data_IF_486997004258
#
_entry.id   IF_486997004258
#
_cell.length_a   1.000
_cell.length_b   1.000
_cell.length_c   1.000
_cell.angle_alpha   90.00
_cell.angle_beta   90.00
_cell.angle_gamma   90.00
#
_symmetry.space_group_name_H-M   'P 1'
#
loop_
_entity.id
_entity.type
_entity.pdbx_description
1 polymer ?
#
# COMPACT_ATOMS: atom_id res chain seq x y z
N UNK A 1 25.50 -7.47 10.18
CA UNK A 1 26.69 -8.05 9.48
C UNK A 1 26.56 -9.48 8.94
N UNK A 2 25.98 -10.47 10.08
CA UNK A 2 25.83 -12.11 9.16
C UNK A 2 25.89 -12.12 7.69
N UNK A 3 24.64 -11.13 6.90
CA UNK A 3 24.23 -10.86 5.92
C UNK A 3 25.87 -10.78 4.56
N UNK A 4 26.69 -9.70 5.13
CA UNK A 4 27.62 -9.08 4.64
C UNK A 4 29.02 -10.54 4.70
N UNK A 5 28.49 -11.31 5.18
CA UNK A 5 29.58 -12.52 5.76
C UNK A 5 29.24 -13.57 4.58
N UNK A 6 28.01 -13.39 4.70
CA UNK A 6 27.30 -14.61 3.56
C UNK A 6 27.39 -14.23 1.79
N UNK A 7 27.59 -12.80 2.35
CA UNK A 7 27.92 -12.57 0.84
C UNK A 7 26.86 -12.30 -0.39
N UNK A 8 26.63 -11.79 -1.54
CA UNK A 8 25.57 -11.66 -2.47
C UNK A 8 25.22 -13.01 -3.44
N UNK A 9 23.81 -13.14 -4.44
CA UNK A 9 24.09 -13.92 -5.36
C UNK A 9 25.36 -14.22 -6.20
N UNK A 10 26.26 -13.28 -6.71
CA UNK A 10 27.30 -12.93 -7.21
C UNK A 10 28.69 -13.51 -6.25
N UNK A 11 28.19 -14.44 -5.15
CA UNK A 11 29.97 -14.59 -4.22
C UNK A 11 29.69 -13.61 -3.41
N UNK A 12 31.02 -13.90 -2.30
CA UNK A 12 31.35 -13.42 -1.25
C UNK A 12 31.86 -11.89 -1.88
N UNK A 13 31.22 -11.01 -0.59
CA UNK A 13 31.30 -9.46 -0.81
C UNK A 13 32.95 -9.18 0.07
N UNK A 14 32.72 -9.93 1.06
CA UNK A 14 34.30 -9.63 2.00
C UNK A 14 34.72 -11.18 1.88
N UNK A 15 36.29 -10.83 1.73
CA UNK A 15 37.06 -12.07 1.86
C UNK A 15 37.76 -12.09 3.28
N UNK A 16 37.22 -12.67 4.17
CA UNK A 16 37.75 -12.12 5.35
C UNK A 16 39.12 -13.00 6.08
N UNK A 17 40.34 -11.66 6.37
CA UNK A 17 41.24 -11.80 6.29
C UNK A 17 42.24 -11.39 5.54
N UNK A 18 41.51 -11.32 4.22
CA UNK A 18 42.29 -11.23 2.93
C UNK A 18 41.60 -10.49 2.18
N UNK A 19 41.92 -8.77 2.99
CA UNK A 19 41.07 -7.69 2.50
C UNK A 19 41.01 -7.40 1.05
N UNK A 20 42.06 -7.05 0.60
CA UNK A 20 42.70 -7.31 -1.46
C UNK A 20 41.80 -8.21 -2.33
N UNK A 21 41.23 -9.20 -2.16
CA UNK A 21 40.65 -10.04 -2.35
C UNK A 21 39.14 -9.92 -2.48
N UNK A 22 38.40 -9.33 -1.13
CA UNK A 22 37.22 -8.68 -1.38
C UNK A 22 36.57 -7.92 -2.32
N UNK A 23 34.80 -8.10 -3.11
CA UNK A 23 34.44 -7.53 -4.10
C UNK A 23 34.20 -6.05 -3.47
N UNK A 24 33.83 -5.69 -2.16
CA UNK A 24 33.72 -4.62 -1.27
C UNK A 24 35.25 -3.40 -1.99
N UNK A 25 36.18 -4.08 -1.33
CA UNK A 25 37.48 -3.33 -1.53
C UNK A 25 37.75 -2.77 -2.88
N UNK A 26 37.50 -3.85 -3.82
CA UNK A 26 37.49 -3.56 -5.29
C UNK A 26 36.93 -2.81 -5.72
N UNK A 27 35.51 -2.92 -5.24
CA UNK A 27 34.83 -1.28 -5.72
C UNK A 27 34.37 0.19 -4.85
N UNK A 28 35.53 -0.08 -3.90
CA UNK A 28 35.86 1.45 -3.47
C UNK A 28 36.98 2.13 -4.09
N UNK A 29 37.88 0.84 -4.58
CA UNK A 29 39.31 1.41 -5.11
C UNK A 29 39.12 1.50 -6.45
N UNK A 30 38.29 1.07 -7.41
CA UNK A 30 38.19 1.18 -8.87
C UNK A 30 38.66 2.62 -9.09
N UNK A 31 39.18 2.44 -10.10
CA UNK A 31 39.35 3.77 -11.19
C UNK A 31 38.68 3.97 -12.13
N UNK A 32 37.62 3.14 -12.27
CA UNK A 32 36.64 3.14 -13.30
C UNK A 32 35.62 3.75 -12.78
N UNK A 33 34.82 4.73 -13.12
CA UNK A 33 33.61 5.23 -12.23
C UNK A 33 32.29 4.04 -12.73
N UNK A 34 32.33 3.31 -13.80
CA UNK A 34 31.31 2.78 -14.15
C UNK A 34 30.97 1.91 -12.71
N UNK A 35 32.37 1.33 -12.33
CA UNK A 35 32.49 0.28 -11.35
C UNK A 35 33.00 0.58 -9.76
N UNK A 36 33.32 2.02 -9.23
CA UNK A 36 33.65 2.70 -8.21
C UNK A 36 32.10 2.77 -7.34
N UNK A 37 32.28 2.49 -5.83
CA UNK A 37 31.14 2.71 -4.95
C UNK A 37 31.68 4.24 -4.40
N UNK A 38 31.21 5.09 -4.09
CA UNK A 38 29.93 5.21 -4.64
C UNK A 38 29.30 5.34 -5.96
N UNK A 39 28.38 5.28 -6.98
CA UNK A 39 28.41 5.14 -8.09
C UNK A 39 27.96 7.18 -8.44
N UNK A 40 26.90 7.49 -7.54
CA UNK A 40 27.28 9.21 -7.45
C UNK A 40 27.75 9.28 -6.42
N UNK A 41 28.78 10.18 -6.10
CA UNK A 41 29.31 10.70 -5.57
C UNK A 41 30.76 10.93 -5.41
N UNK A 42 31.19 11.58 -4.31
CA UNK A 42 32.88 11.68 -4.09
C UNK A 42 33.53 10.11 -3.80
N UNK A 43 34.25 9.60 -4.07
CA UNK A 43 35.44 8.82 -3.49
C UNK A 43 35.28 8.84 -1.43
N UNK A 44 35.28 7.57 -1.67
CA UNK A 44 35.49 7.86 0.29
C UNK A 44 37.12 8.22 0.68
N UNK A 45 37.25 9.07 1.25
CA UNK A 45 38.02 9.35 1.47
C UNK A 45 39.37 8.42 2.00
N UNK A 46 40.83 8.45 1.41
CA UNK A 46 41.83 7.36 1.84
C UNK A 46 41.90 6.57 3.42
N UNK A 47 41.54 7.56 4.32
CA UNK A 47 41.09 7.17 5.38
C UNK A 47 40.56 5.86 5.93
N UNK A 48 38.70 6.36 5.33
CA UNK A 48 38.11 5.53 5.07
C UNK A 48 37.83 4.19 4.80
N UNK A 49 38.77 4.10 3.44
CA UNK A 49 39.49 3.09 2.86
C UNK A 49 39.88 2.40 4.08
N UNK A 50 41.18 3.07 4.23
CA UNK A 50 41.96 2.53 5.36
C UNK A 50 41.07 1.52 6.42
N UNK A 51 40.51 2.26 7.17
CA UNK A 51 39.60 1.71 8.33
C UNK A 51 39.38 0.18 8.07
N UNK A 52 38.28 0.60 6.33
CA UNK A 52 37.84 -0.85 5.90
C UNK A 52 37.99 -1.81 6.00
N UNK A 53 39.64 -1.47 4.94
CA UNK A 53 40.53 -2.79 4.72
C UNK A 53 41.40 -2.96 6.12
N UNK A 54 41.45 -2.36 7.33
CA UNK A 54 42.31 -3.09 8.21
C UNK A 54 41.12 -4.00 8.74
N UNK A 55 39.30 -3.45 9.21
CA UNK A 55 38.70 -4.27 9.79
C UNK A 55 38.36 -5.48 9.29
N UNK A 56 38.51 -5.53 7.59
CA UNK A 56 38.11 -6.50 6.85
C UNK A 56 39.55 -7.74 7.24
N UNK A 57 40.12 -7.15 7.46
CA UNK A 57 41.50 -7.91 7.61
C UNK A 57 41.93 -8.21 9.10
N UNK A 58 41.21 -7.87 10.18
CA UNK A 58 40.93 -8.45 11.39
C UNK A 58 39.80 -9.29 11.12
N UNK A 59 38.98 -9.94 10.23
CA UNK A 59 38.38 -10.81 10.42
C UNK A 59 36.80 -9.98 10.63
N UNK A 60 36.29 -9.10 9.75
CA UNK A 60 35.25 -7.90 10.41
C UNK A 60 34.73 -8.17 11.43
N UNK A 61 35.39 -7.90 12.66
CA UNK A 61 34.70 -8.16 14.02
C UNK A 61 33.29 -7.57 14.24
N UNK A 62 32.09 -7.97 14.75
CA UNK A 62 30.90 -7.15 14.68
C UNK A 62 30.55 -6.92 16.24
N UNK A 63 29.91 -5.87 16.34
CA UNK A 63 29.30 -5.39 17.53
C UNK A 63 28.68 -6.67 17.84
N UNK A 64 28.37 -6.84 19.50
CA UNK A 64 28.41 -7.77 20.28
C UNK A 64 26.51 -7.04 20.11
N UNK A 65 26.42 -5.80 20.29
CA UNK A 65 24.76 -5.37 20.54
C UNK A 65 24.19 -5.46 19.18
N UNK A 66 24.49 -5.60 17.95
CA UNK A 66 24.15 -5.69 16.17
C UNK A 66 23.46 -6.99 16.44
N UNK A 67 22.25 -6.88 16.69
CA UNK A 67 20.62 -8.05 15.98
C UNK A 67 20.51 -7.80 14.49
N UNK A 68 20.46 -8.82 14.15
CA UNK A 68 19.87 -8.80 12.38
C UNK A 68 18.41 -8.54 12.60
N UNK A 69 17.84 -8.05 11.59
CA UNK A 69 16.54 -7.13 11.42
C UNK A 69 15.96 -9.08 11.24
N UNK A 70 14.45 -9.06 11.75
CA UNK A 70 13.82 -10.32 11.78
C UNK A 70 13.38 -10.23 9.62
N UNK A 71 13.12 -11.23 9.33
CA UNK A 71 13.20 -11.98 7.94
C UNK A 71 12.02 -11.08 7.92
N UNK A 72 12.04 -10.35 6.47
CA UNK A 72 10.52 -9.87 5.90
C UNK A 72 9.14 -10.47 6.68
N UNK A 73 9.13 -11.87 6.10
CA UNK A 73 8.01 -12.75 6.65
C UNK A 73 7.53 -13.12 7.88
N UNK A 74 8.03 -12.57 8.58
CA UNK A 74 8.59 -13.05 9.91
C UNK A 74 7.34 -11.43 10.77
N UNK A 75 7.00 -10.10 9.73
CA UNK A 75 6.47 -9.05 10.30
C UNK A 75 5.04 -9.47 10.29
N UNK A 76 4.39 -8.76 11.46
CA UNK A 76 2.77 -9.65 11.60
C UNK A 76 1.66 -9.06 10.35
N UNK A 77 2.33 -8.22 9.51
CA UNK A 77 1.35 -8.07 8.38
C UNK A 77 1.40 -9.19 6.91
N UNK A 78 1.90 -9.73 7.33
CA UNK A 78 2.59 -11.33 6.64
C UNK A 78 2.35 -12.65 7.15
N UNK A 79 1.61 -12.62 8.46
CA UNK A 79 1.03 -13.36 9.48
C UNK A 79 -0.65 -13.42 9.80
N UNK A 80 -0.74 -15.06 9.38
CA UNK A 80 -2.15 -15.70 9.20
C UNK A 80 -2.70 -15.13 10.77
N UNK A 81 -3.50 -13.66 10.95
CA UNK A 81 -4.07 -13.41 11.73
C UNK A 81 -5.09 -14.45 12.51
N UNK A 82 -4.38 -14.23 14.08
CA UNK A 82 -5.24 -15.73 14.54
C UNK A 82 -6.22 -14.94 15.68
N UNK A 83 -7.09 -15.42 16.11
CA UNK A 83 -8.45 -14.79 16.87
C UNK A 83 -7.56 -15.13 18.22
N UNK A 84 -7.89 -13.58 19.06
CA UNK A 84 -7.39 -13.74 20.12
C UNK A 84 -9.02 -13.53 21.30
N UNK A 85 -8.37 -14.04 22.37
CA UNK A 85 -9.45 -14.29 23.48
C UNK A 85 -9.75 -12.97 23.82
N UNK A 86 -11.29 -12.61 24.36
CA UNK A 86 -11.17 -10.57 24.53
C UNK A 86 -11.21 -10.71 25.92
N UNK A 87 -10.73 -9.48 26.14
CA UNK A 87 -10.59 -9.36 27.28
C UNK A 87 -11.66 -9.17 28.56
N UNK A 88 -12.60 -8.89 27.76
CA UNK A 88 -13.99 -8.36 28.26
C UNK A 88 -15.62 -9.49 28.04
N UNK A 89 -16.37 -8.67 28.39
CA UNK A 89 -17.71 -8.79 28.11
C UNK A 89 -18.92 -7.62 27.86
N UNK A 90 -18.79 -6.59 27.32
CA UNK A 90 -19.18 -5.39 27.07
C UNK A 90 -20.08 -5.07 25.43
N UNK A 91 -20.25 -6.97 25.62
CA UNK A 91 -20.76 -6.98 23.92
C UNK A 91 -20.86 -6.74 22.83
N UNK A 92 -19.86 -4.97 22.66
CA UNK A 92 -18.80 -5.12 21.31
C UNK A 92 -17.61 -5.31 21.75
N UNK A 93 -16.74 -6.27 20.59
CA UNK A 93 -15.69 -6.79 21.06
C UNK A 93 -14.43 -5.78 20.63
N UNK A 94 -14.64 -4.76 20.04
CA UNK A 94 -14.00 -3.49 19.85
C UNK A 94 -13.57 -2.98 21.10
N UNK A 95 -14.76 -2.07 21.70
CA UNK A 95 -14.67 -1.57 23.02
C UNK A 95 -14.13 -2.51 24.08
N UNK A 96 -14.58 -3.91 24.06
CA UNK A 96 -13.71 -5.29 25.19
C UNK A 96 -11.93 -4.51 24.97
N UNK A 97 -11.57 -4.82 23.50
CA UNK A 97 -10.24 -4.23 23.43
C UNK A 97 -9.74 -3.20 23.84
N UNK A 98 -10.28 -1.95 23.42
CA UNK A 98 -10.17 -0.59 23.96
C UNK A 98 -9.84 -0.11 25.33
N UNK A 99 -11.17 -0.69 26.02
CA UNK A 99 -11.03 -0.43 27.24
C UNK A 99 -10.13 -1.16 28.40
N UNK A 100 -9.38 -2.75 27.66
CA UNK A 100 -8.54 -3.24 28.60
C UNK A 100 -7.47 -2.63 27.78
N UNK A 101 -6.91 -1.92 26.74
CA UNK A 101 -5.69 -0.97 26.41
C UNK A 101 -5.79 -0.04 27.66
N UNK A 102 -7.19 1.34 27.76
CA UNK A 102 -6.82 2.28 28.42
C UNK A 102 -6.68 1.92 29.55
N UNK A 103 -7.17 0.89 30.60
CA UNK A 103 -7.31 0.50 31.93
C UNK A 103 -5.58 0.23 31.73
N UNK A 104 -5.03 -1.13 31.15
CA UNK A 104 -3.53 -1.16 31.07
C UNK A 104 -2.37 0.35 31.31
N UNK A 105 -3.22 1.10 30.54
CA UNK A 105 -2.57 2.28 30.79
C UNK A 105 -2.88 3.75 32.14
N UNK A 106 -3.77 3.41 32.32
CA UNK A 106 -4.24 4.29 33.26
C UNK A 106 -5.43 5.25 33.27
N UNK A 107 -5.72 4.87 31.71
CA UNK A 107 -6.43 6.10 30.79
C UNK A 107 -8.00 5.96 31.34
N UNK A 108 -8.73 7.17 31.58
CA UNK A 108 -10.07 7.05 31.31
C UNK A 108 -10.73 7.62 29.93
N UNK A 109 -11.76 7.00 29.70
CA UNK A 109 -12.66 7.76 28.51
C UNK A 109 -12.89 8.91 29.02
N UNK A 110 -13.42 9.37 27.83
CA UNK A 110 -14.37 10.46 27.80
C UNK A 110 -16.27 10.19 27.75
N UNK A 111 -16.60 10.84 28.48
CA UNK A 111 -17.87 10.53 28.43
C UNK A 111 -18.33 10.90 26.90
N UNK A 112 -19.46 9.87 25.98
CA UNK A 112 -20.03 10.08 25.07
C UNK A 112 -20.46 11.46 24.58
N UNK A 113 -20.16 11.76 23.44
CA UNK A 113 -20.64 13.10 23.02
C UNK A 113 -21.85 14.02 22.87
N UNK A 114 -22.35 14.71 23.13
CA UNK A 114 -24.04 15.41 22.85
C UNK A 114 -24.47 14.79 21.78
N UNK A 115 -25.96 14.42 21.70
CA UNK A 115 -26.28 13.51 20.84
C UNK A 115 -26.89 14.27 19.08
N UNK A 116 -26.83 15.51 19.53
CA UNK A 116 -26.51 17.09 18.19
C UNK A 116 -25.07 16.52 17.92
N UNK A 117 -24.16 16.33 18.68
CA UNK A 117 -23.12 16.29 17.79
C UNK A 117 -22.94 15.39 17.51
N UNK A 118 -23.17 13.67 17.69
CA UNK A 118 -23.39 13.07 17.14
C UNK A 118 -23.73 12.74 15.90
N UNK A 119 -24.87 13.21 15.72
CA UNK A 119 -26.17 13.35 14.88
C UNK A 119 -25.04 14.07 13.48
N UNK A 120 -24.60 15.20 13.91
CA UNK A 120 -24.12 16.04 13.09
C UNK A 120 -23.10 15.24 12.49
N UNK A 121 -22.12 14.18 13.08
CA UNK A 121 -21.06 13.30 13.09
C UNK A 121 -21.34 12.25 12.06
N UNK A 122 -22.59 11.85 12.53
CA UNK A 122 -22.96 10.97 11.36
C UNK A 122 -23.60 11.50 9.95
N UNK A 123 -24.25 12.31 9.73
CA UNK A 123 -24.55 12.73 8.80
C UNK A 123 -23.28 13.27 7.80
N UNK A 124 -22.35 13.99 8.41
CA UNK A 124 -21.29 14.34 7.64
C UNK A 124 -20.52 13.40 7.37
N UNK A 125 -20.07 12.31 8.09
CA UNK A 125 -19.62 11.13 7.78
C UNK A 125 -19.95 10.25 7.00
N UNK A 126 -21.08 9.81 7.09
CA UNK A 126 -22.00 8.70 6.25
C UNK A 126 -22.58 9.51 4.87
N UNK A 127 -22.89 10.52 4.51
CA UNK A 127 -23.68 11.35 3.33
C UNK A 127 -22.80 12.29 3.02
N UNK A 128 -21.91 13.10 3.82
CA UNK A 128 -20.76 14.27 3.39
C UNK A 128 -21.96 15.82 3.58
N UNK A 129 -23.04 16.03 4.29
CA UNK A 129 -23.77 16.80 4.41
C UNK A 129 -24.23 17.35 5.69
N UNK A 130 -24.83 18.35 6.17
CA UNK A 130 -24.73 18.82 7.48
C UNK A 130 -26.66 18.01 7.72
N UNK A 131 -26.78 17.74 8.68
CA UNK A 131 -28.55 17.63 9.10
C UNK A 131 -28.93 19.02 9.16
N UNK A 132 -30.13 18.98 8.79
CA UNK A 132 -31.37 19.95 9.11
C UNK A 132 -31.58 20.19 9.97
N UNK A 133 -32.06 21.37 11.01
CA UNK A 133 -32.55 21.63 12.63
C UNK A 133 -33.52 20.34 12.53
N UNK A 134 -34.27 20.17 12.20
CA UNK A 134 -35.22 18.79 12.59
C UNK A 134 -34.34 17.78 13.02
N UNK A 135 -33.71 17.12 11.54
CA UNK A 135 -32.68 16.00 11.92
C UNK A 135 -32.01 15.97 13.32
N UNK A 136 -31.39 17.57 13.43
CA UNK A 136 -30.69 17.63 14.67
C UNK A 136 -31.10 17.32 15.97
N UNK A 137 -32.91 17.67 16.11
CA UNK A 137 -33.54 17.11 17.19
C UNK A 137 -34.11 15.33 17.01
N UNK A 138 -33.61 14.86 16.31
CA UNK A 138 -34.17 13.35 16.02
C UNK A 138 -33.84 12.40 17.29
N UNK A 139 -34.66 12.23 17.54
CA UNK A 139 -34.48 11.02 18.86
C UNK A 139 -34.85 9.70 18.66
N UNK A 140 -34.69 8.99 17.12
CA UNK A 140 -35.21 8.00 16.68
C UNK A 140 -33.47 7.18 17.03
N UNK A 141 -33.98 5.79 16.97
CA UNK A 141 -33.04 5.05 17.27
C UNK A 141 -31.89 4.85 16.86
N UNK A 142 -30.69 5.02 16.89
CA UNK A 142 -29.29 5.10 16.04
C UNK A 142 -29.19 4.21 14.64
N UNK A 143 -29.66 3.01 14.81
CA UNK A 143 -29.99 1.90 13.77
C UNK A 143 -30.73 2.69 12.50
N UNK A 144 -31.80 3.49 13.37
CA UNK A 144 -32.68 3.42 11.96
C UNK A 144 -32.68 4.60 11.39
N UNK A 145 -31.52 5.97 12.28
CA UNK A 145 -30.65 6.80 11.64
C UNK A 145 -29.58 6.60 10.79
N UNK A 146 -29.11 5.65 11.27
CA UNK A 146 -28.12 5.00 10.45
C UNK A 146 -28.38 4.47 8.77
N UNK A 147 -29.26 3.33 9.00
CA UNK A 147 -30.12 2.89 7.81
C UNK A 147 -30.70 3.83 6.84
N UNK A 148 -31.38 4.65 7.46
CA UNK A 148 -31.57 5.93 6.48
C UNK A 148 -30.64 6.49 5.43
N UNK A 149 -29.40 6.83 6.57
CA UNK A 149 -28.17 7.44 6.02
C UNK A 149 -27.40 6.64 4.97
N UNK A 150 -27.51 5.64 5.09
CA UNK A 150 -26.88 4.46 4.43
C UNK A 150 -27.49 3.98 3.15
N UNK A 151 -29.15 4.35 3.08
CA UNK A 151 -30.01 4.21 1.95
C UNK A 151 -29.87 5.13 0.75
N UNK A 152 -29.54 6.42 1.80
CA UNK A 152 -29.25 7.96 0.58
C UNK A 152 -28.39 7.54 -0.64
N UNK A 153 -28.57 8.01 -1.43
CA UNK A 153 -27.78 8.27 -2.69
C UNK A 153 -26.68 9.22 -2.80
N UNK A 154 -26.81 9.82 -1.70
CA UNK A 154 -25.27 10.64 -1.24
C UNK A 154 -24.50 9.62 -0.55
N UNK A 155 -24.49 8.40 0.17
CA UNK A 155 -23.66 7.93 1.02
C UNK A 155 -22.63 7.32 0.11
N UNK A 156 -23.12 6.64 -1.36
CA UNK A 156 -22.62 6.24 -2.69
C UNK A 156 -21.31 7.13 -2.80
N UNK A 157 -22.04 8.98 -3.52
CA UNK A 157 -21.06 10.43 -3.67
C UNK A 157 -20.02 10.25 -2.47
N UNK A 158 -20.60 10.05 -1.37
CA UNK A 158 -19.93 10.55 -0.32
C UNK A 158 -18.38 9.49 0.02
N UNK A 159 -18.71 8.24 -0.04
CA UNK A 159 -18.18 7.15 -0.04
C UNK A 159 -16.87 6.81 -1.24
N UNK A 160 -17.56 7.03 -2.14
CA UNK A 160 -17.18 6.60 -3.56
C UNK A 160 -15.52 7.93 -3.79
N UNK A 161 -16.01 9.21 -3.36
CA UNK A 161 -14.33 9.96 -2.62
C UNK A 161 -13.33 9.05 -2.46
N UNK A 162 -13.50 8.62 -1.05
CA UNK A 162 -12.51 8.01 -0.54
C UNK A 162 -11.91 6.86 -0.82
N UNK A 163 -12.51 6.06 -1.81
CA UNK A 163 -12.29 5.21 -2.60
C UNK A 163 -11.34 5.56 -3.89
N UNK A 164 -12.20 6.43 -4.68
CA UNK A 164 -11.23 7.07 -5.50
C UNK A 164 -10.03 7.87 -5.70
N UNK A 165 -9.79 8.34 -4.08
CA UNK A 165 -8.43 8.43 -4.03
C UNK A 165 -7.40 7.15 -3.68
N UNK A 166 -8.16 5.92 -3.54
CA UNK A 166 -7.36 4.96 -3.28
C UNK A 166 -6.63 4.23 -4.44
N UNK A 167 -7.99 4.09 -5.66
CA UNK A 167 -7.96 3.79 -6.86
C UNK A 167 -7.27 4.42 -7.46
N UNK A 168 -7.30 5.59 -7.48
CA UNK A 168 -6.84 6.81 -7.97
C UNK A 168 -7.15 7.18 -9.47
N UNK A 169 -8.18 7.56 -9.10
CA UNK A 169 -9.65 8.39 -10.16
C UNK A 169 -8.93 9.26 -10.48
N UNK A 170 -8.85 9.42 -11.53
CA UNK A 170 -8.84 10.95 -12.01
C UNK A 170 -9.68 10.47 -13.22
N UNK A 171 -10.77 12.32 -14.11
CA UNK A 171 -10.96 12.15 -15.62
C UNK A 171 -9.83 12.59 -16.59
N UNK A 172 -10.24 11.84 -17.94
CA UNK A 172 -9.22 11.61 -18.96
C UNK A 172 -8.07 13.21 -18.80
N UNK A 173 -6.91 12.62 -19.36
CA UNK A 173 -6.03 13.21 -19.41
C UNK A 173 -5.60 13.45 -20.58
N UNK A 174 -5.27 14.20 -21.36
CA UNK A 174 -4.86 14.58 -23.15
C UNK A 174 -3.82 15.66 -23.42
N UNK A 175 -3.37 16.28 -24.79
CA UNK A 175 -2.59 17.56 -25.15
C UNK A 175 -3.69 17.23 -26.31
N UNK A 176 -4.29 19.03 -26.44
CA UNK A 176 -5.29 18.91 -28.33
C UNK A 176 -6.17 17.36 -28.13
N UNK A 177 -6.20 16.66 -29.54
CA UNK A 177 -7.36 15.65 -29.43
C UNK A 177 -6.44 14.00 -29.44
N UNK A 178 -5.39 14.23 -28.43
CA UNK A 178 -4.20 13.05 -28.02
C UNK A 178 -4.91 12.61 -26.50
N UNK A 179 -5.23 11.78 -25.96
CA UNK A 179 -5.50 10.97 -24.83
C UNK A 179 -4.18 10.54 -24.42
N UNK A 180 -3.98 11.00 -23.20
CA UNK A 180 -2.68 10.46 -22.38
C UNK A 180 -2.58 10.10 -21.00
N UNK A 181 -1.94 9.18 -20.93
CA UNK A 181 -2.07 8.65 -19.22
C UNK A 181 -3.67 8.41 -18.27
N UNK A 182 -4.38 7.95 -19.65
CA UNK A 182 -5.90 7.46 -18.79
C UNK A 182 -6.67 7.02 -20.55
N UNK A 183 -7.94 7.12 -20.43
CA UNK A 183 -8.86 6.68 -21.61
C UNK A 183 -10.02 8.09 -21.31
N UNK A 184 -10.79 8.57 -22.66
CA UNK A 184 -11.95 9.45 -23.17
C UNK A 184 -12.96 8.42 -21.81
N UNK A 185 -13.88 8.94 -21.42
CA UNK A 185 -15.47 8.67 -20.86
C UNK A 185 -14.85 8.10 -19.48
N UNK A 186 -13.94 8.23 -18.70
CA UNK A 186 -13.56 7.32 -17.04
C UNK A 186 -14.79 7.82 -16.32
N UNK A 187 -15.06 9.28 -17.03
CA UNK A 187 -16.59 9.08 -15.31
C UNK A 187 -17.15 8.01 -15.28
N UNK A 188 -18.04 7.54 -16.58
CA UNK A 188 -18.35 5.87 -16.24
C UNK A 188 -18.17 4.77 -15.11
N UNK A 189 -16.48 5.21 -15.14
CA UNK A 189 -15.79 4.24 -13.96
C UNK A 189 -16.36 4.89 -12.46
N UNK A 190 -16.25 6.38 -12.19
CA UNK A 190 -16.83 6.91 -11.35
C UNK A 190 -17.95 7.08 -11.06
N UNK A 191 -19.16 6.66 -11.84
CA UNK A 191 -20.47 6.26 -11.80
C UNK A 191 -20.24 5.01 -11.19
N UNK A 192 -20.06 3.55 -12.16
CA UNK A 192 -20.12 2.71 -11.90
C UNK A 192 -19.39 2.31 -10.21
N UNK A 193 -18.59 3.01 -9.50
CA UNK A 193 -18.02 3.24 -8.09
C UNK A 193 -19.20 3.91 -7.25
N UNK A 194 -20.11 5.05 -7.52
CA UNK A 194 -20.98 5.68 -6.76
C UNK A 194 -22.16 4.73 -6.82
N UNK A 195 -22.48 4.23 -8.02
CA UNK A 195 -23.59 2.79 -7.60
C UNK A 195 -23.56 1.39 -7.14
N UNK A 196 -21.86 1.24 -7.36
CA UNK A 196 -21.17 -0.13 -6.57
C UNK A 196 -22.06 -0.28 -5.42
N UNK A 197 -21.68 1.20 -4.34
CA UNK A 197 -21.67 1.48 -3.51
C UNK A 197 -23.16 1.62 -2.38
N UNK A 198 -23.82 2.57 -3.48
CA UNK A 198 -25.59 2.60 -3.18
C UNK A 198 -26.40 1.18 -3.51
N UNK A 199 -25.67 0.32 -4.04
CA UNK A 199 -26.09 -0.91 -4.65
C UNK A 199 -25.68 -1.81 -3.19
N UNK A 200 -25.06 -1.62 -2.52
CA UNK A 200 -23.96 -2.50 -1.30
C UNK A 200 -23.58 -3.77 -2.12
N UNK A 201 -22.64 -3.26 -3.07
CA UNK A 201 -21.97 -4.60 -3.90
C UNK A 201 -20.81 -4.75 -3.14
N UNK A 202 -20.76 -6.30 -3.16
CA UNK A 202 -19.65 -6.65 -1.95
C UNK A 202 -17.97 -6.55 -3.06
N UNK A 203 -17.05 -5.88 -1.87
CA UNK A 203 -15.96 -5.71 -2.34
C UNK A 203 -15.21 -6.37 -2.79
N UNK A 204 -15.44 -7.69 -2.90
CA UNK A 204 -14.98 -8.90 -3.62
C UNK A 204 -14.92 -9.08 -4.83
N UNK A 205 -16.60 -8.79 -5.03
CA UNK A 205 -17.08 -8.56 -6.45
C UNK A 205 -16.68 -7.57 -6.99
N UNK A 206 -16.45 -5.98 -6.58
CA UNK A 206 -16.40 -5.03 -7.27
C UNK A 206 -14.77 -5.07 -7.48
N UNK A 207 -13.51 -5.70 -7.07
CA UNK A 207 -12.37 -6.36 -7.05
C UNK A 207 -12.13 -6.83 -8.39
N UNK A 208 -12.99 -8.15 -8.13
CA UNK A 208 -13.03 -8.97 -9.56
C UNK A 208 -13.62 -8.07 -10.80
N UNK A 209 -14.58 -7.53 -10.98
CA UNK A 209 -15.08 -6.42 -11.89
C UNK A 209 -13.76 -5.64 -12.00
N UNK A 210 -13.20 -4.52 -11.34
CA UNK A 210 -12.46 -3.77 -11.73
C UNK A 210 -11.30 -4.69 -12.21
N UNK A 211 -11.00 -6.10 -12.15
CA UNK A 211 -9.51 -6.41 -12.60
C UNK A 211 -9.87 -7.12 -13.83
N UNK A 212 -11.19 -7.68 -13.93
CA UNK A 212 -11.53 -8.88 -15.18
C UNK A 212 -13.07 -8.31 -15.61
N UNK A 213 -13.64 -7.36 -15.57
CA UNK A 213 -15.52 -7.02 -15.92
C UNK A 213 -15.46 -6.98 -17.41
N UNK A 214 -14.26 -7.36 -18.75
CA UNK A 214 -14.33 -7.25 -19.66
C UNK A 214 -14.43 -8.47 -20.17
N UNK A 215 -13.60 -9.86 -19.24
CA UNK A 215 -13.94 -11.45 -19.20
C UNK A 215 -14.59 -11.69 -18.84
N UNK A 216 -15.57 -11.44 -17.55
CA UNK A 216 -16.15 -11.91 -16.84
C UNK A 216 -17.91 -11.42 -17.43
N UNK A 217 -18.34 -10.56 -18.13
CA UNK A 217 -19.21 -9.69 -18.41
C UNK A 217 -19.29 -8.92 -19.47
N UNK A 218 -18.89 -9.40 -20.42
CA UNK A 218 -18.06 -8.69 -21.81
C UNK A 218 -19.07 -7.68 -22.76
N UNK A 219 -20.48 -8.23 -22.51
CA UNK A 219 -21.92 -7.66 -22.86
C UNK A 219 -22.35 -6.78 -21.92
N UNK A 220 -22.07 -6.47 -20.70
CA UNK A 220 -22.51 -5.59 -19.66
C UNK A 220 -21.80 -4.38 -19.44
N UNK A 221 -22.30 -3.41 -20.17
CA UNK A 221 -21.42 -2.23 -20.42
C UNK A 221 -21.18 -1.59 -19.14
N UNK A 222 -22.06 -1.49 -18.00
CA UNK A 222 -22.14 -1.15 -16.75
C UNK A 222 -21.07 -1.60 -16.04
N UNK A 223 -21.24 -3.11 -15.86
CA UNK A 223 -19.87 -4.13 -15.62
C UNK A 223 -18.79 -3.49 -15.85
N UNK A 224 -18.49 -3.51 -17.22
CA UNK A 224 -17.46 -3.12 -17.86
C UNK A 224 -16.61 -2.13 -17.55
N UNK A 225 -17.45 -0.93 -17.16
CA UNK A 225 -17.37 0.11 -16.45
C UNK A 225 -16.32 0.15 -15.32
N UNK A 226 -16.32 -1.21 -14.77
CA UNK A 226 -15.01 -1.11 -13.74
C UNK A 226 -13.45 -1.26 -14.36
N UNK A 227 -13.15 -2.12 -15.33
CA UNK A 227 -12.43 -1.94 -16.12
C UNK A 227 -11.64 -0.57 -16.44
N UNK A 228 -12.22 0.94 -15.68
CA UNK A 228 -11.62 1.81 -15.79
C UNK A 228 -10.65 2.06 -14.92
N UNK A 229 -10.42 1.47 -13.57
CA UNK A 229 -9.25 0.92 -13.21
C UNK A 229 -8.23 0.47 -13.74
N UNK A 230 -8.22 -0.26 -15.18
CA UNK A 230 -7.07 -0.64 -15.75
C UNK A 230 -6.85 0.63 -17.18
N UNK A 231 -7.95 1.23 -17.25
CA UNK A 231 -7.76 2.30 -18.56
C UNK A 231 -6.92 3.66 -18.04
N UNK A 232 -6.97 3.71 -16.56
CA UNK A 232 -6.35 5.20 -15.62
C UNK A 232 -5.14 4.71 -16.19
N UNK A 233 -4.34 3.68 -16.13
CA UNK A 233 -3.37 3.44 -16.11
C UNK A 233 -2.89 3.26 -17.94
N UNK A 234 -3.54 3.18 -18.82
CA UNK A 234 -2.77 3.16 -20.03
C UNK A 234 -2.67 4.57 -21.04
N UNK A 235 -0.80 3.97 -21.45
CA UNK A 235 0.08 4.93 -22.00
C UNK A 235 0.53 4.40 -23.14
N UNK A 236 -0.25 5.24 -24.12
CA UNK A 236 -0.08 5.10 -25.57
C UNK A 236 1.89 4.67 -25.79
N UNK A 237 2.42 5.75 -25.38
CA UNK A 237 3.83 5.98 -25.95
C UNK A 237 4.66 4.30 -25.45
N UNK A 238 4.19 3.65 -24.43
CA UNK A 238 4.95 2.21 -23.81
C UNK A 238 4.36 1.91 -23.20
N UNK A 239 3.87 0.57 -23.71
CA UNK A 239 3.35 -0.39 -22.72
C UNK A 239 4.07 -1.20 -21.90
N UNK A 240 5.42 -1.12 -21.57
CA UNK A 240 6.28 -1.84 -20.67
C UNK A 240 5.34 -0.51 -19.62
N UNK A 241 5.78 0.72 -19.61
CA UNK A 241 5.74 1.89 -18.80
C UNK A 241 4.19 1.66 -18.04
N UNK A 242 3.03 1.60 -18.94
CA UNK A 242 1.36 0.69 -18.98
C UNK A 242 1.64 -0.09 -17.74
N UNK A 243 2.09 -1.05 -18.47
CA UNK A 243 2.42 -2.65 -17.23
C UNK A 243 2.85 -2.11 -15.98
N UNK A 244 3.97 -1.53 -15.66
CA UNK A 244 4.76 -0.76 -14.34
C UNK A 244 4.15 0.09 -13.30
N UNK A 245 3.11 0.28 -13.97
CA UNK A 245 2.04 1.55 -13.56
C UNK A 245 0.58 0.04 -13.04
N UNK A 246 0.22 -0.13 -14.01
CA UNK A 246 -0.70 -1.72 -13.63
C UNK A 246 -0.04 -2.46 -12.58
N UNK A 247 0.91 -2.62 -12.07
CA UNK A 247 1.48 -3.53 -11.49
C UNK A 247 1.50 -2.84 -9.82
N UNK A 248 2.14 -1.56 -9.93
CA UNK A 248 2.40 -1.14 -8.93
C UNK A 248 1.04 -0.08 -8.17
N UNK A 249 0.13 0.27 -8.91
CA UNK A 249 -1.31 1.07 -8.75
C UNK A 249 -1.84 -0.42 -8.30
N UNK A 250 -2.38 -2.13 -8.64
CA UNK A 250 -2.71 -2.87 -8.08
C UNK A 250 -2.04 -3.41 -6.83
N UNK A 251 -0.58 -3.81 -6.76
CA UNK A 251 -0.48 -3.46 -5.38
C UNK A 251 -0.54 -3.10 -4.19
N UNK A 252 -0.66 -1.73 -4.57
CA UNK A 252 -1.18 -0.28 -3.79
C UNK A 252 -1.96 -0.45 -3.25
N UNK A 253 -3.34 -0.58 -3.78
CA UNK A 253 -4.85 -0.27 -3.88
C UNK A 253 -5.20 -1.87 -3.62
N UNK A 254 -5.12 -2.53 -3.65
CA UNK A 254 -5.82 -3.95 -3.27
C UNK A 254 -4.61 -5.08 -2.10
N UNK A 255 -3.29 -5.23 -2.54
CA UNK A 255 -2.60 -5.43 -1.42
C UNK A 255 -1.97 -4.56 -0.15
N UNK A 256 -1.76 -3.17 -0.24
CA UNK A 256 -1.18 -2.18 0.53
C UNK A 256 0.23 -2.17 0.36
N UNK A 257 0.64 -3.32 -0.82
CA UNK A 257 2.03 -3.13 -1.15
C UNK A 257 3.04 -2.35 -1.95
N UNK A 258 3.74 -2.00 -1.98
CA UNK A 258 4.64 -1.20 -2.82
C UNK A 258 6.04 -2.70 -3.79
N UNK A 259 5.55 -2.43 -5.05
CA UNK A 259 5.96 -3.27 -5.76
C UNK A 259 7.34 -2.96 -7.00
N UNK A 260 7.20 -1.68 -6.72
CA UNK A 260 8.18 -0.83 -7.60
C UNK A 260 9.84 -0.97 -7.26
N UNK A 261 10.17 -1.36 -6.44
CA UNK A 261 11.83 -2.17 -5.79
C UNK A 261 11.89 -3.19 -6.50
N UNK A 262 10.76 -4.02 -6.26
CA UNK A 262 10.77 -5.83 -7.02
C UNK A 262 11.25 -5.38 -8.26
N UNK A 263 11.06 -4.60 -9.26
CA UNK A 263 11.34 -4.60 -10.45
C UNK A 263 12.55 -4.40 -11.25
N UNK A 264 14.06 -4.25 -10.07
CA UNK A 264 14.93 -4.08 -10.56
C UNK A 264 15.68 -5.29 -9.88
N UNK A 265 15.55 -5.51 -8.38
CA UNK A 265 16.05 -6.61 -7.57
C UNK A 265 15.02 -6.41 -6.61
N UNK A 266 14.96 -7.60 -5.54
CA UNK A 266 14.61 -8.13 -4.57
C UNK A 266 13.79 -7.01 -3.51
N UNK A 267 12.60 -7.04 -3.42
CA UNK A 267 12.47 -5.89 -2.29
C UNK A 267 12.81 -5.71 -1.06
N UNK A 268 13.62 -4.65 -0.55
CA UNK A 268 14.42 -4.04 0.63
C UNK A 268 13.71 -4.66 1.93
N UNK A 269 12.04 -4.06 1.80
CA UNK A 269 11.86 -4.73 3.42
C UNK A 269 11.12 -5.44 2.94
N UNK A 270 9.94 -5.65 2.06
CA UNK A 270 8.97 -6.75 2.06
C UNK A 270 9.35 -7.95 1.62
N UNK A 271 8.76 -9.08 1.62
CA UNK A 271 9.11 -10.32 1.27
C UNK A 271 8.08 -10.66 -0.67
N UNK A 272 8.99 -9.77 -1.39
CA UNK A 272 8.50 -9.86 -2.98
C UNK A 272 10.13 -9.72 -3.42
N UNK A 273 9.96 -10.93 -4.20
CA UNK A 273 11.35 -11.55 -5.10
C UNK A 273 11.24 -10.49 -6.21
N UNK A 274 12.58 -10.52 -6.84
CA UNK A 274 12.33 -9.75 -8.35
C UNK A 274 11.62 -10.86 -9.30
N UNK A 275 11.56 -12.18 -9.61
CA UNK A 275 10.74 -12.99 -10.23
C UNK A 275 9.54 -12.48 -9.57
N UNK A 276 8.96 -12.95 -8.37
CA UNK A 276 7.21 -12.73 -8.07
C UNK A 276 6.92 -11.51 -8.91
N UNK A 277 7.66 -10.34 -8.81
CA UNK A 277 7.28 -8.95 -9.53
C UNK A 277 6.97 -9.20 -11.20
N UNK A 278 8.18 -10.28 -11.78
CA UNK A 278 7.45 -10.38 -13.20
C UNK A 278 6.51 -11.09 -13.34
N UNK A 279 6.63 -12.31 -12.56
CA UNK A 279 5.12 -13.24 -12.27
C UNK A 279 3.71 -12.28 -12.15
N UNK A 280 3.72 -11.52 -11.24
CA UNK A 280 2.44 -10.54 -11.13
C UNK A 280 2.37 -9.67 -12.27
N UNK A 281 3.23 -9.11 -12.99
CA UNK A 281 3.34 -8.53 -14.53
C UNK A 281 2.56 -9.38 -15.23
N UNK A 282 2.66 -10.67 -15.20
CA UNK A 282 2.65 -10.88 -16.75
C UNK A 282 0.95 -12.07 -16.45
N UNK A 283 0.23 -11.54 -15.41
CA UNK A 283 -1.12 -11.76 -15.58
C UNK A 283 -1.60 -10.39 -15.93
N UNK A 284 -1.35 -9.37 -16.80
CA UNK A 284 -1.69 -8.24 -17.50
C UNK A 284 -1.07 -8.12 -18.97
#
# INVERSE_FOLDING_TARGET
AENLRKGSKGGDVLALGQAEQGELLARLTATNADERMPPEGAPLKPEEIKAIREWIAAGAPLPQSETAEAAPREHWAFQVPRRVPLPGNAGNPIDDLLEARLTKRGLKAQPPAERTILIRRLYLDLIGLPPTGEQLQDERRWEAIVEELLASPYYGERWARHWMDIWRYSDWYGLGDEVRDSQKQLWRWRDWIVTSLNENKGYDQMVREMLAADEITPRNLETVAATGFWARSYYKFNRTTWLDNTVEHTGKAFMGLTMNCAKCHDHKYDPIDHLDYYKFRAIF
#
